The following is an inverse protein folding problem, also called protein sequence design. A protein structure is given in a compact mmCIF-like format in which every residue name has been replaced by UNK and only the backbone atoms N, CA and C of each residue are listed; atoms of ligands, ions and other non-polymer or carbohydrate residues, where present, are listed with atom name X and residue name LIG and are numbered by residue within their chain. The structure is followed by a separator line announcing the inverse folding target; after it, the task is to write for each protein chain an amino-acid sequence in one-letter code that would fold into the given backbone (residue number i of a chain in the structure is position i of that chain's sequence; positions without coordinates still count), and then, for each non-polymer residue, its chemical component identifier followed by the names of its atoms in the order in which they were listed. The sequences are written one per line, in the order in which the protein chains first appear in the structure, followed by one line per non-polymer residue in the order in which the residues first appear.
data_IF_290393897125
#
_entry.id   IF_290393897125
#
_cell.length_a   1.000
_cell.length_b   1.000
_cell.length_c   1.000
_cell.angle_alpha   90.00
_cell.angle_beta   90.00
_cell.angle_gamma   90.00
#
_symmetry.space_group_name_H-M   'P 1'
#
loop_
_entity.id
_entity.type
_entity.pdbx_description
1 polymer ?
#
# COMPACT_ATOMS: atom_id res chain seq x y z
N UNK A 1 3.14 -26.41 14.40
CA UNK A 1 1.81 -26.69 13.65
C UNK A 1 1.32 -25.57 12.60
N UNK A 2 1.68 -25.43 11.71
CA UNK A 2 0.24 -24.13 11.16
C UNK A 2 -1.08 -24.17 11.49
N UNK A 3 -1.94 -23.07 11.49
CA UNK A 3 -3.10 -22.71 11.60
C UNK A 3 -3.91 -22.80 10.21
N UNK A 4 -5.09 -22.98 10.44
CA UNK A 4 -5.99 -23.15 9.20
C UNK A 4 -6.53 -21.77 9.74
N UNK A 5 -6.63 -21.23 8.42
CA UNK A 5 -6.96 -19.61 8.31
C UNK A 5 -8.46 -19.48 7.96
N UNK A 6 -9.07 -18.91 9.09
CA UNK A 6 -10.94 -18.48 8.52
C UNK A 6 -11.27 -17.24 8.24
N UNK A 7 -11.09 -16.71 7.30
CA UNK A 7 -11.18 -15.25 7.36
C UNK A 7 -12.78 -14.36 8.22
N UNK A 8 -12.28 -13.13 8.99
CA UNK A 8 -13.65 -12.57 9.25
C UNK A 8 -14.64 -11.84 8.30
N UNK A 9 -15.52 -11.63 8.42
CA UNK A 9 -16.65 -10.96 6.91
C UNK A 9 -15.93 -10.10 5.85
N UNK A 10 -15.36 -8.77 7.48
CA UNK A 10 -14.50 -7.78 6.88
C UNK A 10 -12.88 -8.35 5.62
N UNK A 11 -12.49 -9.67 6.63
CA UNK A 11 -11.06 -9.93 5.91
C UNK A 11 -11.38 -10.52 4.40
N UNK A 12 -13.10 -11.61 4.50
CA UNK A 12 -12.86 -12.10 3.36
C UNK A 12 -13.57 -11.08 1.71
N UNK A 13 -13.88 -9.72 2.49
CA UNK A 13 -14.27 -8.47 1.67
C UNK A 13 -12.84 -7.59 1.24
N UNK A 14 -12.00 -8.17 2.16
CA UNK A 14 -11.13 -7.29 1.91
C UNK A 14 -9.80 -8.12 0.75
N UNK A 15 -10.12 -9.77 1.15
CA UNK A 15 -9.56 -10.85 -0.38
C UNK A 15 -10.39 -10.38 -1.25
N UNK A 16 -11.40 -10.24 -1.48
CA UNK A 16 -12.31 -9.96 -2.87
C UNK A 16 -11.56 -9.13 -3.23
N UNK A 17 -11.77 -7.83 -2.81
CA UNK A 17 -11.22 -6.45 -3.13
C UNK A 17 -9.98 -6.76 -3.98
N UNK A 18 -9.12 -7.48 -3.10
CA UNK A 18 -8.22 -7.03 -3.82
C UNK A 18 -7.72 -8.39 -5.32
N UNK A 19 -8.54 -8.86 -4.88
CA UNK A 19 -8.29 -10.26 -6.15
C UNK A 19 -9.16 -9.14 -7.88
N UNK A 20 -10.65 -8.90 -7.04
CA UNK A 20 -11.10 -8.15 -8.06
C UNK A 20 -10.61 -6.92 -9.08
N UNK A 21 -9.82 -6.20 -8.30
CA UNK A 21 -9.81 -4.45 -8.55
C UNK A 21 -8.64 -4.52 -9.14
N UNK A 22 -7.89 -4.05 -10.00
CA UNK A 22 -6.26 -3.47 -10.24
C UNK A 22 -5.94 -2.75 -9.39
N UNK A 23 -6.87 -1.90 -8.37
CA UNK A 23 -5.97 -0.85 -7.49
C UNK A 23 -7.01 -1.15 -6.27
N UNK A 24 -6.55 -0.99 -5.09
CA UNK A 24 -6.95 -1.20 -3.90
C UNK A 24 -6.17 -0.56 -2.43
N UNK A 25 -7.08 0.52 -1.86
CA UNK A 25 -6.39 0.73 -0.75
C UNK A 25 -7.21 0.22 -0.06
N UNK A 26 -6.55 -0.58 0.96
CA UNK A 26 -7.05 -1.38 2.92
C UNK A 26 -6.23 -0.17 3.88
N UNK A 27 -7.54 0.84 4.47
CA UNK A 27 -7.23 1.69 5.43
C UNK A 27 -7.37 1.04 6.48
N UNK A 28 -6.87 -0.15 7.34
CA UNK A 28 -7.81 -0.86 7.94
C UNK A 28 -6.39 -0.41 9.56
N UNK A 29 -6.90 -0.69 10.77
CA UNK A 29 -6.48 -0.05 12.17
C UNK A 29 -5.44 -1.75 12.12
N UNK A 30 -4.41 -1.47 13.06
CA UNK A 30 -3.08 -2.14 13.65
C UNK A 30 -4.04 -3.73 14.50
N UNK A 31 -3.87 -4.63 13.57
CA UNK A 31 -4.32 -6.20 14.19
C UNK A 31 -5.17 -6.81 13.19
N UNK A 32 -5.71 -6.05 12.77
CA UNK A 32 -7.64 -5.97 11.53
C UNK A 32 -6.65 -7.68 10.25
N UNK A 33 -5.44 -8.08 10.43
CA UNK A 33 -4.78 -8.88 9.46
C UNK A 33 -4.39 -8.38 8.06
N UNK A 34 -4.02 -6.99 8.00
CA UNK A 34 -3.79 -6.89 6.33
C UNK A 34 -2.91 -8.11 6.16
N UNK A 35 -1.85 -8.36 6.52
CA UNK A 35 -0.56 -9.33 6.11
C UNK A 35 -1.10 -10.71 5.49
N UNK A 36 -2.27 -11.18 6.55
CA UNK A 36 -2.82 -12.31 6.14
C UNK A 36 -3.24 -12.21 4.57
N UNK A 37 -4.95 -10.81 4.75
CA UNK A 37 -5.25 -11.19 3.94
C UNK A 37 -4.64 -10.82 2.63
N UNK A 38 -3.27 -10.10 2.46
CA UNK A 38 -2.67 -9.84 1.28
C UNK A 38 -2.17 -10.87 0.72
N UNK A 39 -1.58 -11.89 1.79
CA UNK A 39 -1.04 -12.76 1.44
C UNK A 39 -2.01 -13.89 0.44
N UNK A 40 -2.97 -14.04 1.33
CA UNK A 40 -4.25 -15.12 0.94
C UNK A 40 -4.59 -14.51 -0.53
N UNK A 41 -4.93 -13.30 -0.80
CA UNK A 41 -4.86 -12.47 -2.25
C UNK A 41 -4.30 -13.23 -2.93
N UNK A 42 -2.97 -12.65 -2.80
CA UNK A 42 -1.69 -12.92 -3.44
C UNK A 42 -1.87 -14.51 -4.40
N UNK A 43 -2.03 -15.39 -3.09
CA UNK A 43 -1.59 -16.81 -3.39
C UNK A 43 -3.00 -17.26 -4.06
N UNK A 44 -4.29 -16.85 -4.26
CA UNK A 44 -5.26 -17.32 -5.35
C UNK A 44 -4.61 -16.52 -6.56
N UNK A 45 -4.39 -14.92 -7.02
CA UNK A 45 -3.73 -14.43 -7.74
C UNK A 45 -2.58 -15.07 -8.82
N UNK A 46 -1.67 -16.11 -7.87
CA UNK A 46 -0.77 -16.29 -8.46
C UNK A 46 -1.13 -17.88 -8.66
N UNK A 47 -2.50 -18.41 -8.33
CA UNK A 47 -2.88 -19.74 -8.24
C UNK A 47 -3.88 -19.66 -10.10
N UNK A 48 -4.39 -18.33 -10.53
CA UNK A 48 -5.35 -18.30 -11.08
C UNK A 48 -4.13 -17.91 -12.48
N UNK A 49 -3.16 -17.65 -12.09
CA UNK A 49 -2.20 -16.78 -13.02
C UNK A 49 -2.28 -15.84 -13.29
N UNK A 50 -3.23 -14.55 -12.73
CA UNK A 50 -2.79 -13.45 -13.16
C UNK A 50 -2.17 -12.38 -12.60
N UNK A 51 -1.46 -13.06 -11.60
CA UNK A 51 -0.15 -12.26 -11.44
C UNK A 51 1.20 -13.42 -11.11
N UNK A 52 2.23 -12.85 -11.48
CA UNK A 52 3.60 -13.51 -11.97
C UNK A 52 4.57 -13.28 -10.81
N UNK A 53 4.66 -12.00 -10.71
CA UNK A 53 5.84 -11.68 -9.72
C UNK A 53 5.07 -10.64 -9.03
N UNK A 54 5.00 -10.82 -7.53
CA UNK A 54 4.92 -9.31 -6.46
C UNK A 54 6.08 -9.06 -5.96
N UNK A 55 5.42 -7.74 -5.45
CA UNK A 55 7.18 -7.13 -5.25
C UNK A 55 5.99 -6.49 -3.69
N UNK A 56 6.44 -6.65 -2.32
CA UNK A 56 5.98 -5.90 -1.23
C UNK A 56 6.68 -4.98 -0.86
N UNK A 57 6.60 -3.90 -0.87
CA UNK A 57 7.48 -2.83 -0.30
C UNK A 57 7.28 -2.18 0.79
N UNK A 58 7.48 -2.25 1.55
CA UNK A 58 7.76 -2.37 3.53
C UNK A 58 8.39 -1.07 4.09
N UNK A 59 7.79 -1.26 5.55
CA UNK A 59 9.40 -0.62 6.37
C UNK A 59 10.35 -1.60 6.62
N UNK A 60 11.47 -0.91 6.58
CA UNK A 60 12.40 -2.10 6.61
C UNK A 60 12.48 -3.44 8.05
N UNK A 61 12.01 -2.78 9.32
CA UNK A 61 11.89 -3.74 10.50
C UNK A 61 10.90 -4.95 9.69
N UNK A 62 9.66 -4.47 9.09
CA UNK A 62 8.35 -5.21 8.79
C UNK A 62 9.30 -6.41 7.31
N UNK A 63 9.55 -5.59 6.25
CA UNK A 63 10.43 -6.66 5.25
C UNK A 63 11.62 -7.55 5.75
N UNK A 64 11.90 -7.02 7.15
CA UNK A 64 13.06 -8.06 7.16
C UNK A 64 12.44 -9.69 7.58
N UNK A 65 11.38 -9.83 8.17
CA UNK A 65 10.60 -10.81 8.81
C UNK A 65 8.97 -10.90 8.48
N UNK A 66 8.26 -9.90 9.11
CA UNK A 66 7.15 -10.16 9.68
C UNK A 66 5.88 -10.86 8.25
N UNK A 67 6.68 -10.36 7.12
CA UNK A 67 5.41 -10.78 5.89
C UNK A 67 6.18 -12.71 5.61
N UNK A 68 7.40 -12.28 6.01
CA UNK A 68 7.55 -14.69 5.74
C UNK A 68 6.76 -15.17 6.79
N UNK A 69 7.34 -14.30 8.57
CA UNK A 69 6.94 -15.03 9.54
C UNK A 69 5.31 -15.33 9.16
N UNK A 70 4.62 -14.60 9.23
CA UNK A 70 2.96 -14.60 8.27
C UNK A 70 2.45 -15.40 7.40
N UNK A 71 3.51 -16.09 6.30
CA UNK A 71 2.91 -16.99 5.82
C UNK A 71 3.31 -18.00 6.28
N UNK A 72 4.58 -18.54 7.31
CA UNK A 72 4.69 -19.49 8.11
C UNK A 72 3.62 -20.17 8.80
N UNK A 73 2.66 -18.89 9.49
CA UNK A 73 1.95 -19.26 10.10
C UNK A 73 0.15 -20.55 9.62
N UNK A 74 0.18 -19.58 8.65
CA UNK A 74 -1.14 -20.57 7.97
C UNK A 74 -0.83 -21.17 6.83
N UNK A 75 -1.08 -22.35 6.97
CA UNK A 75 -1.21 -23.52 5.94
C UNK A 75 -1.42 -22.96 4.26
N UNK A 76 -2.40 -22.58 4.11
CA UNK A 76 -2.57 -22.14 2.91
C UNK A 76 -1.54 -21.19 2.04
N UNK A 77 -0.78 -20.79 2.67
CA UNK A 77 0.66 -20.10 2.88
C UNK A 77 1.84 -20.18 2.24
N UNK A 78 1.76 -21.48 2.85
CA UNK A 78 3.48 -22.11 3.11
C UNK A 78 4.53 -22.44 1.94
N UNK A 79 3.08 -23.01 0.61
CA UNK A 79 3.77 -23.07 -0.83
C UNK A 79 4.26 -21.43 -1.43
N UNK A 80 3.94 -20.35 -0.90
CA UNK A 80 4.80 -19.36 -1.13
C UNK A 80 6.27 -19.29 -1.22
N UNK A 81 6.80 -18.62 -2.54
CA UNK A 81 8.19 -18.87 -2.48
C UNK A 81 8.51 -16.72 -2.28
N UNK A 82 9.42 -16.74 -1.65
CA UNK A 82 9.97 -15.18 -1.15
C UNK A 82 11.05 -15.36 -0.92
N UNK A 83 11.25 -14.39 -1.46
CA UNK A 83 12.91 -13.52 -1.04
C UNK A 83 12.74 -11.86 -0.56
N UNK A 84 13.69 -12.01 0.37
CA UNK A 84 14.13 -10.93 1.17
C UNK A 84 15.24 -9.69 0.11
N UNK A 85 14.96 -8.58 -0.37
CA UNK A 85 15.61 -7.88 -1.16
C UNK A 85 16.44 -6.74 -0.62
N UNK A 86 16.63 -7.25 0.65
CA UNK A 86 17.91 -5.81 1.66
C UNK A 86 19.15 -6.06 1.56
N UNK A 87 20.05 -5.44 2.54
CA UNK A 87 21.37 -5.18 2.36
C UNK A 87 22.23 -4.01 1.21
N UNK A 88 23.50 -4.91 1.25
CA UNK A 88 24.30 -4.43 0.11
C UNK A 88 23.98 -4.55 -1.35
N UNK A 89 24.18 -3.68 -2.10
CA UNK A 89 24.06 -3.93 -3.24
C UNK A 89 23.59 -5.57 -3.99
N UNK A 90 25.29 -6.47 -3.50
CA UNK A 90 25.40 -7.79 -3.92
C UNK A 90 24.29 -8.50 -3.63
N UNK A 91 24.21 -8.27 -2.30
CA UNK A 91 23.01 -9.63 -1.60
C UNK A 91 22.01 -8.95 -1.99
N UNK A 92 21.39 -7.63 -2.50
CA UNK A 92 19.64 -7.52 -3.20
C UNK A 92 19.62 -8.28 -4.86
N UNK A 93 20.95 -8.42 -5.51
CA UNK A 93 21.33 -9.34 -6.92
C UNK A 93 21.05 -10.29 -6.18
N UNK A 94 21.65 -10.70 -5.37
CA UNK A 94 21.51 -12.63 -5.46
C UNK A 94 20.03 -12.84 -4.69
N UNK A 95 19.52 -11.71 -3.95
CA UNK A 95 18.16 -12.20 -3.60
C UNK A 95 17.18 -12.08 -4.65
N UNK A 96 17.26 -11.18 -5.52
CA UNK A 96 16.92 -10.99 -7.17
C UNK A 96 16.97 -12.35 -8.13
N UNK A 97 18.13 -13.12 -7.79
CA UNK A 97 18.19 -14.39 -9.05
C UNK A 97 17.86 -15.13 -8.09
N UNK A 98 16.77 -15.46 -7.44
CA UNK A 98 16.56 -16.24 -6.99
C UNK A 98 14.90 -16.30 -7.20
N UNK A 99 14.80 -17.84 -8.04
CA UNK A 99 13.44 -18.11 -7.99
C UNK A 99 12.35 -18.24 -6.93
N UNK A 100 11.61 -16.73 -6.99
CA UNK A 100 10.52 -16.44 -6.13
C UNK A 100 9.40 -16.21 -6.51
N UNK A 101 8.01 -16.00 -5.76
CA UNK A 101 6.98 -15.25 -6.45
C UNK A 101 6.94 -14.07 -6.04
N UNK A 102 7.07 -13.41 -4.41
CA UNK A 102 7.12 -12.75 -3.70
C UNK A 102 8.22 -12.14 -3.37
N UNK A 103 8.88 -10.70 -4.16
CA UNK A 103 10.24 -10.27 -3.64
C UNK A 103 9.77 -9.21 -2.42
N UNK A 104 10.54 -9.36 -1.18
CA UNK A 104 10.27 -7.93 -0.60
C UNK A 104 11.48 -7.10 -0.28
N UNK A 105 10.87 -5.76 -0.18
CA UNK A 105 12.33 -5.08 0.10
C UNK A 105 11.58 -3.46 0.81
N UNK A 106 12.69 -2.87 1.27
CA UNK A 106 12.39 -1.43 1.93
C UNK A 106 12.21 -0.62 0.91
N UNK A 107 11.24 0.76 1.43
CA UNK A 107 10.91 1.67 1.09
C UNK A 107 12.20 2.96 -0.07
N UNK A 108 13.43 2.33 0.85
CA UNK A 108 14.51 3.15 0.47
C UNK A 108 15.55 2.46 -0.83
N UNK A 109 14.79 1.21 -1.36
CA UNK A 109 15.28 0.16 -2.59
C UNK A 109 14.73 0.59 -3.43
N UNK A 110 13.37 1.05 -3.45
CA UNK A 110 12.72 1.44 -4.90
C UNK A 110 13.20 2.39 -5.74
N UNK A 111 13.79 3.14 -5.48
CA UNK A 111 14.88 4.37 -6.21
C UNK A 111 16.14 3.39 -7.07
N UNK A 112 16.53 2.31 -6.55
CA UNK A 112 17.71 1.06 -7.11
C UNK A 112 17.13 0.38 -7.48
N UNK A 113 15.74 -0.21 -7.45
CA UNK A 113 14.94 -0.87 -8.21
C UNK A 113 14.80 -0.41 -9.75
N UNK A 114 14.34 0.72 -9.20
CA UNK A 114 13.80 1.47 -10.73
C UNK A 114 15.08 1.42 -11.74
N UNK A 115 16.01 2.26 -10.92
CA UNK A 115 17.30 2.03 -11.94
C UNK A 115 17.76 0.91 -12.78
N UNK A 116 17.79 -0.30 -11.50
CA UNK A 116 18.28 -1.76 -11.99
C UNK A 116 17.43 -1.82 -13.04
N UNK A 117 15.96 -1.95 -13.29
CA UNK A 117 15.10 -2.60 -13.99
C UNK A 117 14.86 -1.63 -15.16
N UNK A 118 14.35 -0.10 -14.92
CA UNK A 118 13.92 0.52 -15.71
C UNK A 118 12.55 -0.43 -16.81
N UNK A 119 12.47 -0.37 -18.13
CA UNK A 119 11.20 -0.47 -18.63
C UNK A 119 11.55 -2.23 -18.84
N UNK A 120 12.20 -3.06 -18.03
CA UNK A 120 12.45 -4.17 -17.63
C UNK A 120 11.63 -4.35 -16.42
N UNK A 121 11.13 -3.77 -15.90
CA UNK A 121 10.29 -4.03 -14.81
C UNK A 121 9.82 -5.38 -14.54
N UNK A 122 10.09 -5.97 -14.00
CA UNK A 122 9.66 -7.69 -14.11
C UNK A 122 8.39 -8.06 -13.07
N UNK A 123 7.79 -7.13 -12.37
CA UNK A 123 6.82 -7.48 -11.01
C UNK A 123 5.66 -6.46 -11.36
N UNK A 124 4.37 -7.52 -12.00
CA UNK A 124 3.25 -6.98 -12.49
C UNK A 124 2.32 -6.92 -11.27
N UNK A 125 2.38 -7.26 -10.07
CA UNK A 125 1.76 -6.61 -9.01
C UNK A 125 2.79 -5.91 -7.86
N UNK A 126 2.32 -5.11 -7.13
CA UNK A 126 3.24 -4.46 -6.09
C UNK A 126 2.16 -3.63 -4.84
N UNK A 127 2.95 -4.32 -3.96
CA UNK A 127 1.97 -3.79 -2.31
C UNK A 127 2.84 -3.02 -1.37
N UNK A 128 2.13 -1.69 -1.26
CA UNK A 128 3.05 -0.87 -0.72
C UNK A 128 2.56 -0.67 1.21
N UNK A 129 3.00 -1.39 1.54
CA UNK A 129 3.14 -1.86 2.87
C UNK A 129 3.13 -0.39 3.59
N UNK A 130 2.54 0.00 4.60
CA UNK A 130 2.55 1.35 5.26
C UNK A 130 2.45 2.74 3.96
N UNK A 131 1.43 2.78 3.06
CA UNK A 131 1.47 3.37 2.19
C UNK A 131 1.56 5.23 2.36
N UNK A 132 1.51 5.80 3.14
CA UNK A 132 1.57 6.43 4.17
C UNK A 132 2.98 7.36 4.07
N UNK A 133 3.62 6.59 3.85
CA UNK A 133 4.92 6.47 3.49
C UNK A 133 5.38 7.08 1.99
N UNK A 134 4.38 6.84 0.67
CA UNK A 134 4.53 7.71 -0.53
C UNK A 134 3.60 8.95 -0.47
N UNK A 135 3.17 9.20 0.60
CA UNK A 135 2.25 10.33 0.22
C UNK A 135 2.77 11.82 -0.07
N UNK A 136 3.89 12.11 -0.29
CA UNK A 136 4.83 13.37 -0.55
C UNK A 136 5.41 12.95 -1.97
N UNK A 137 4.58 13.61 -3.33
CA UNK A 137 4.58 13.77 -4.53
C UNK A 137 6.10 13.99 -5.17
N UNK A 138 6.91 14.67 -4.12
CA UNK A 138 7.88 15.25 -4.63
C UNK A 138 9.53 14.52 -4.12
N UNK A 139 8.96 13.33 -3.64
CA UNK A 139 10.18 12.33 -3.12
C UNK A 139 10.62 11.44 -4.02
N UNK A 140 11.84 11.04 -4.25
CA UNK A 140 12.88 10.45 -5.37
C UNK A 140 11.64 8.87 -5.36
N UNK A 141 11.35 8.45 -4.37
CA UNK A 141 10.78 6.98 -3.85
C UNK A 141 9.35 7.23 -4.79
N UNK A 142 8.71 8.18 -4.50
CA UNK A 142 7.76 8.43 -5.45
C UNK A 142 7.90 9.06 -6.81
N UNK A 143 8.74 9.43 -7.17
CA UNK A 143 8.94 9.43 -8.68
C UNK A 143 9.20 8.25 -9.25
N UNK A 144 10.04 7.72 -8.66
CA UNK A 144 10.63 6.34 -9.12
C UNK A 144 9.73 5.08 -9.31
N UNK A 145 8.54 5.06 -8.45
CA UNK A 145 7.65 3.83 -8.46
C UNK A 145 6.25 4.85 -9.35
N UNK A 146 5.93 5.97 -9.62
CA UNK A 146 5.45 6.93 -10.82
C UNK A 146 5.78 6.51 -12.13
N UNK A 147 7.16 6.65 -12.19
CA UNK A 147 7.38 5.81 -13.38
C UNK A 147 7.37 4.16 -13.84
N UNK A 148 7.88 3.51 -12.57
CA UNK A 148 7.40 2.23 -12.89
C UNK A 148 5.45 2.10 -13.12
N UNK A 149 4.55 2.76 -12.46
CA UNK A 149 3.67 2.70 -12.79
C UNK A 149 3.14 1.95 -13.95
N UNK A 150 3.04 2.46 -15.05
CA UNK A 150 2.47 2.00 -16.58
C UNK A 150 2.96 0.66 -16.85
N UNK A 151 4.11 0.17 -15.98
CA UNK A 151 4.44 -1.47 -15.79
C UNK A 151 4.18 -1.63 -14.89
N UNK A 152 3.00 -1.64 -14.22
CA UNK A 152 2.51 -2.47 -12.68
C UNK A 152 0.72 -2.67 -13.23
N UNK A 153 0.52 -3.99 -13.40
CA UNK A 153 -1.29 -3.75 -13.36
C UNK A 153 -1.80 -3.81 -12.25
N UNK A 154 -1.51 -4.37 -10.85
CA UNK A 154 -2.35 -4.50 -9.89
C UNK A 154 -1.38 -3.63 -8.72
N UNK A 155 -2.17 -2.62 -7.82
CA UNK A 155 -1.76 -1.95 -6.89
C UNK A 155 -2.16 -1.99 -5.56
N UNK A 156 -1.32 -2.38 -4.42
CA UNK A 156 -2.36 -2.80 -2.94
C UNK A 156 -1.39 -1.74 -2.16
N UNK A 157 -2.64 -0.99 -1.82
CA UNK A 157 -1.61 -0.09 -0.66
C UNK A 157 -2.31 -0.08 1.19
N UNK A 158 -1.93 -0.76 1.80
CA UNK A 158 -2.09 -0.57 3.18
C UNK A 158 -1.54 0.29 3.92
N UNK A 159 -2.11 0.82 4.64
CA UNK A 159 -1.92 1.79 5.75
C UNK A 159 -2.84 1.22 7.31
N UNK A 160 -2.37 1.53 8.45
CA UNK A 160 -3.00 1.42 9.83
C UNK A 160 -3.62 2.51 10.10
N UNK A 161 -3.63 3.47 9.41
CA UNK A 161 -4.74 4.55 9.57
C UNK A 161 -6.33 4.59 8.62
N UNK A 162 -7.02 4.42 9.18
CA UNK A 162 -8.51 4.59 8.73
C UNK A 162 -9.07 5.79 7.73
N UNK A 163 -8.62 6.79 7.89
CA UNK A 163 -8.75 8.01 7.18
C UNK A 163 -7.48 9.03 7.17
N UNK A 164 -7.35 9.58 6.26
CA UNK A 164 -6.07 10.71 5.77
C UNK A 164 -6.50 11.41 7.02
N UNK A 165 -5.44 12.09 7.22
CA UNK A 165 -5.39 13.03 8.26
C UNK A 165 -5.67 14.75 7.70
N UNK A 166 -4.64 14.46 6.08
CA UNK A 166 -4.52 15.62 5.49
C UNK A 166 -4.82 14.79 3.50
N UNK A 167 -6.48 15.25 3.73
CA UNK A 167 -6.57 15.18 2.04
C UNK A 167 -5.38 15.51 1.15
N UNK A 168 -4.58 16.69 1.17
CA UNK A 168 -3.32 16.88 0.60
C UNK A 168 -2.91 15.34 0.30
N UNK A 169 -1.94 15.30 0.95
CA UNK A 169 -1.67 14.07 1.16
C UNK A 169 -1.99 12.94 -0.06
N UNK A 170 -3.03 12.55 0.25
CA UNK A 170 -3.70 11.50 -0.80
C UNK A 170 -3.94 11.70 -2.22
N UNK A 171 -3.32 12.61 -2.91
CA UNK A 171 -2.95 12.67 -4.09
C UNK A 171 -1.98 11.64 -4.58
N UNK A 172 -0.93 11.49 -4.11
CA UNK A 172 0.63 10.93 -4.05
C UNK A 172 0.16 9.35 -4.14
N UNK A 173 -0.90 8.90 -2.92
CA UNK A 173 -1.29 7.28 -2.91
C UNK A 173 -2.08 7.04 -4.06
N UNK A 174 -3.63 7.68 -3.99
CA UNK A 174 -4.29 7.10 -5.41
C UNK A 174 -3.54 7.59 -6.81
N UNK A 175 -2.81 8.53 -6.83
CA UNK A 175 -2.17 8.24 -8.17
C UNK A 175 -1.47 6.76 -8.20
N UNK A 176 -0.52 6.45 -7.36
CA UNK A 176 0.11 5.01 -7.24
C UNK A 176 -1.19 3.98 -7.45
N UNK A 177 -2.14 4.12 -7.50
CA UNK A 177 -3.29 3.58 -7.42
C UNK A 177 -4.19 3.22 -8.67
N UNK A 178 -4.14 4.68 -9.30
CA UNK A 178 -4.81 4.41 -10.14
C UNK A 178 -4.30 5.33 -12.04
N UNK A 179 -3.27 5.93 -11.27
CA UNK A 179 -2.26 6.65 -12.47
C UNK A 179 -2.88 7.87 -12.62
N UNK A 180 -3.73 8.73 -11.61
CA UNK A 180 -4.35 9.93 -11.67
C UNK A 180 -5.82 10.41 -12.44
N UNK A 181 -6.27 8.88 -11.99
CA UNK A 181 -7.71 8.83 -13.19
C UNK A 181 -8.92 9.78 -12.09
N UNK A 182 -8.64 9.27 -10.49
CA UNK A 182 -9.89 10.14 -9.80
C UNK A 182 -9.29 11.11 -9.57
N UNK A 183 -8.27 11.70 -9.07
CA UNK A 183 -8.26 13.18 -8.42
C UNK A 183 -6.96 13.82 -9.48
N UNK A 184 -6.24 13.20 -10.67
CA UNK A 184 -5.73 13.91 -11.64
C UNK A 184 -4.64 14.03 -11.93
N UNK A 185 -4.12 14.10 -13.28
CA UNK A 185 -2.73 13.48 -13.64
C UNK A 185 -1.26 14.35 -13.07
N UNK A 186 -1.71 15.49 -12.50
CA UNK A 186 -0.69 16.89 -11.92
C UNK A 186 -1.27 16.76 -10.13
N UNK A 187 -0.55 17.07 -9.26
CA UNK A 187 -0.36 17.49 -8.12
C UNK A 187 -0.79 18.92 -8.36
N UNK A 188 -0.43 19.98 -9.37
CA UNK A 188 -0.76 21.48 -9.18
C UNK A 188 -2.44 21.35 -9.60
N UNK A 189 -3.11 20.74 -10.14
CA UNK A 189 -4.05 20.56 -10.66
C UNK A 189 -5.34 20.11 -9.83
N UNK A 190 -4.80 18.91 -8.67
CA UNK A 190 -5.66 18.77 -7.75
C UNK A 190 -5.89 19.93 -6.30
N UNK A 191 -4.39 20.19 -6.44
CA UNK A 191 -4.44 21.04 -5.21
C UNK A 191 -5.53 22.55 -5.54
N UNK A 192 -5.19 22.62 -6.93
CA UNK A 192 -6.28 23.95 -7.41
C UNK A 192 -7.66 24.01 -7.43
N UNK A 193 -8.27 22.57 -7.91
CA UNK A 193 -9.37 22.18 -7.92
C UNK A 193 -10.13 21.75 -6.44
N UNK A 194 -9.20 21.64 -5.27
CA UNK A 194 -10.22 20.97 -3.92
C UNK A 194 -9.27 21.99 -3.06
N UNK A 195 -8.36 22.61 -2.85
CA UNK A 195 -7.56 23.11 -2.16
C UNK A 195 -7.56 24.77 -2.48
N UNK A 196 -7.66 25.71 -1.11
CA UNK A 196 -7.69 27.16 -1.06
C UNK A 196 -6.34 27.46 -0.39
N UNK A 197 -5.37 28.45 -0.56
CA UNK A 197 -5.01 29.19 0.49
C UNK A 197 -5.39 29.46 1.68
N UNK A 198 -5.09 29.37 2.95
CA UNK A 198 -5.36 29.28 4.05
C UNK A 198 -4.02 30.34 4.95
N UNK A 199 -3.22 30.20 4.50
CA UNK A 199 -2.09 31.15 5.66
C UNK A 199 -1.31 31.77 4.62
N UNK A 200 -1.01 33.08 4.32
CA UNK A 200 0.08 33.53 3.53
C UNK A 200 0.23 34.51 4.37
N UNK A 201 2.11 35.02 3.45
CA UNK A 201 2.27 36.53 3.61
C UNK A 201 2.56 36.97 2.51
N UNK A 202 2.06 38.25 2.41
CA UNK A 202 2.02 38.83 0.65
C UNK A 202 2.34 37.11 -0.79
N UNK A 203 3.23 37.41 -1.66
CA UNK A 203 2.96 36.26 -2.39
C UNK A 203 3.00 34.79 -1.90
N UNK A 204 3.71 34.63 -0.86
CA UNK A 204 4.23 33.03 -0.46
C UNK A 204 2.57 32.47 0.63
N UNK A 205 2.58 31.68 0.18
CA UNK A 205 1.22 30.34 0.69
C UNK A 205 2.33 29.48 1.51
N UNK A 206 1.76 29.52 3.15
CA UNK A 206 2.31 28.54 3.74
C UNK A 206 1.29 27.59 3.95
N UNK A 207 0.36 27.22 3.55
CA UNK A 207 -0.73 26.28 3.97
C UNK A 207 -2.31 26.50 3.10
N UNK A 208 -2.65 25.17 3.34
CA UNK A 208 -3.50 25.08 2.35
C UNK A 208 -4.82 24.37 3.33
N UNK A 209 -5.38 24.51 2.68
CA UNK A 209 -7.25 23.93 3.35
C UNK A 209 -7.69 23.52 2.36
N UNK A 210 -8.84 22.53 2.54
CA UNK A 210 -9.99 22.27 1.96
C UNK A 210 -10.93 23.26 1.75
N UNK A 211 -11.19 23.36 0.20
CA UNK A 211 -12.61 23.92 -0.12
C UNK A 211 -13.79 23.25 0.36
N UNK A 212 -14.79 24.16 0.67
CA UNK A 212 -15.88 23.72 1.19
C UNK A 212 -16.57 22.42 0.52
N UNK A 213 -17.06 21.47 1.10
CA UNK A 213 -17.36 20.35 0.26
C UNK A 213 -16.37 19.54 -0.05
N UNK A 214 -14.89 20.13 -0.74
CA UNK A 214 -13.90 19.46 -1.27
C UNK A 214 -13.95 17.68 -0.38
N UNK A 215 -13.73 17.67 0.64
CA UNK A 215 -13.34 16.63 1.55
C UNK A 215 -14.65 15.65 0.71
N UNK A 216 -15.96 15.77 1.04
CA UNK A 216 -17.13 14.99 0.36
C UNK A 216 -16.79 14.75 -1.02
N UNK A 217 -16.42 14.80 -1.97
CA UNK A 217 -16.08 15.04 -2.97
C UNK A 217 -14.88 13.98 -3.36
N UNK A 218 -14.28 14.06 -2.48
CA UNK A 218 -12.82 13.70 -2.60
C UNK A 218 -12.90 12.11 -2.03
N UNK A 219 -13.68 12.13 -1.22
CA UNK A 219 -14.14 10.67 -0.36
C UNK A 219 -14.94 9.96 -1.54
N UNK A 220 -16.15 10.51 -1.97
CA UNK A 220 -17.08 9.89 -3.16
C UNK A 220 -16.17 9.29 -4.13
N UNK A 221 -15.44 9.84 -4.56
CA UNK A 221 -13.98 9.55 -5.67
C UNK A 221 -13.21 8.04 -5.08
N UNK A 222 -13.29 7.80 -3.85
CA UNK A 222 -11.98 6.90 -3.56
C UNK A 222 -13.10 5.71 -3.07
N UNK A 223 -14.85 6.22 -2.76
CA UNK A 223 -15.44 5.02 -2.61
C UNK A 223 -15.18 3.63 -2.98
N UNK A 224 -15.38 3.12 -4.16
CA UNK A 224 -14.86 2.19 -5.02
C UNK A 224 -13.83 1.57 -4.91
N UNK A 225 -12.29 2.44 -4.58
CA UNK A 225 -11.06 1.74 -4.35
C UNK A 225 -10.15 1.86 -3.14
N UNK A 226 -10.95 2.41 -1.95
CA UNK A 226 -10.68 2.47 -0.35
C UNK A 226 -11.43 1.71 0.22
N UNK A 227 -11.17 0.72 1.24
CA UNK A 227 -11.93 -0.04 2.18
C UNK A 227 -11.50 0.68 3.56
N UNK A 228 -12.28 1.22 4.47
CA UNK A 228 -11.80 1.63 5.51
C UNK A 228 -12.90 1.22 6.84
N UNK A 229 -11.68 0.46 8.01
CA UNK A 229 -12.24 -0.72 8.74
C UNK A 229 -11.55 0.03 9.98
N UNK A 230 -11.98 0.42 10.82
CA UNK A 230 -12.08 0.39 12.64
C UNK A 230 -12.17 -1.10 12.84
N UNK A 231 -11.21 -1.08 14.27
CA UNK A 231 -11.06 -2.32 14.96
C UNK A 231 -12.26 -2.63 16.19
N UNK A 232 -12.81 -1.53 16.26
CA UNK A 232 -13.95 -1.40 17.44
C UNK A 232 -15.38 -1.46 17.01
N UNK A 233 -15.02 -1.76 15.25
CA UNK A 233 -16.90 -1.88 14.49
C UNK A 233 -16.55 -3.62 14.43
N UNK A 234 -15.45 -4.47 14.49
CA UNK A 234 -14.96 -5.87 14.01
C UNK A 234 -14.37 -6.26 15.44
N UNK A 235 -13.92 -5.67 16.24
CA UNK A 235 -13.34 -6.32 17.68
C UNK A 235 -13.65 -6.15 19.05
N UNK A 236 -14.13 -7.43 19.26
CA UNK A 236 -14.24 -6.92 20.85
C UNK A 236 -12.88 -6.88 21.15
N UNK A 237 -12.70 -5.63 21.41
CA UNK A 237 -11.60 -5.60 22.52
C UNK A 237 -12.25 -5.41 24.04
N UNK A 238 -11.45 -5.78 24.88
CA UNK A 238 -11.36 -6.08 26.10
C UNK A 238 -11.00 -4.21 26.77
N UNK A 239 -12.40 -3.91 27.05
CA UNK A 239 -11.96 -2.76 27.73
C UNK A 239 -10.53 -2.06 28.01
N UNK A 240 -10.11 -1.18 27.81
CA UNK A 240 -8.95 -0.26 28.26
C UNK A 240 -8.73 -0.40 29.87
N UNK A 241 -8.87 -0.95 30.56
CA UNK A 241 -7.85 -0.72 31.72
C UNK A 241 -6.87 0.47 31.68
N UNK A 242 -7.30 1.84 32.23
CA UNK A 242 -6.38 3.31 32.38
C UNK A 242 -6.24 2.57 34.26
N UNK A 243 -5.20 2.38 34.35
CA UNK A 243 -3.96 2.30 35.65
C UNK A 243 -4.00 3.88 35.79
N UNK A 244 -4.96 4.38 36.52
CA UNK A 244 -4.08 5.84 36.75
C UNK A 244 -2.90 5.68 38.00
N UNK A 245 -1.56 6.08 37.66
CA UNK A 245 -0.23 6.07 38.04
C UNK A 245 -0.18 7.44 38.71
#
# INVERSE_FOLDING_TARGET
MSNQFKPHPYQQECINAIIERPGVALWLEMGLGKTVVTLTAIAALLQLSDVSKVLIIAPKKVAEATWQDEAQKWEHLQGLRMSTVLGTAKQRERALSKKADIYITNRDNVVWLEKRYGRRWPFDMVVLDEASSFKHHSTQRFKALRRMRPHINRVVELTGTPAPKDYMDLWAQVYLLDQGKRLGQRFTQYRDNYFQPDKRNGMQIYSWKPRKGAEAVIQAKLADVAISIQAADHLQLPEKIIEDI
#
